data_IF_936637173719
#
_entry.id   IF_936637173719
#
_cell.length_a   1.000
_cell.length_b   1.000
_cell.length_c   1.000
_cell.angle_alpha   90.00
_cell.angle_beta   90.00
_cell.angle_gamma   90.00
#
_symmetry.space_group_name_H-M   'P 1'
#
loop_
_entity.id
_entity.type
_entity.pdbx_description
1 polymer ?
#
# COMPACT_ATOMS: atom_id res chain seq x y z
N UNK A 1 -12.34 6.78 19.50
CA UNK A 1 -11.46 5.98 18.57
C UNK A 1 -11.64 5.51 17.45
N UNK A 2 -12.53 4.67 16.82
CA UNK A 2 -12.31 4.17 15.35
C UNK A 2 -12.40 6.08 14.42
N UNK A 3 -13.30 6.70 15.21
CA UNK A 3 -13.45 8.36 14.55
C UNK A 3 -12.25 8.94 14.84
N UNK A 4 -11.60 9.00 15.32
CA UNK A 4 -10.03 9.91 15.81
C UNK A 4 -9.27 10.02 14.43
N UNK A 5 -8.38 10.77 14.48
CA UNK A 5 -7.49 11.06 13.60
C UNK A 5 -6.57 10.16 13.72
N UNK A 6 -6.15 9.09 13.07
CA UNK A 6 -4.79 8.26 13.07
C UNK A 6 -3.19 9.04 12.31
N UNK A 7 -3.85 9.14 11.05
CA UNK A 7 -2.62 10.04 10.23
C UNK A 7 -2.83 11.51 9.51
N UNK A 8 -2.11 12.35 9.40
CA UNK A 8 -1.71 13.34 8.66
C UNK A 8 -0.79 12.92 7.55
N UNK A 9 -1.70 12.77 6.58
CA UNK A 9 -0.72 12.86 4.94
C UNK A 9 -0.77 14.64 4.40
N UNK A 10 0.30 14.58 4.54
CA UNK A 10 0.11 15.81 3.57
C UNK A 10 0.27 16.36 2.17
N UNK A 11 -0.81 16.61 1.04
CA UNK A 11 -0.06 16.50 -0.33
C UNK A 11 0.07 17.48 -0.90
N UNK A 12 0.82 17.79 -2.17
CA UNK A 12 1.11 19.10 -2.44
C UNK A 12 0.16 19.20 -3.37
N UNK A 13 -0.82 20.83 -3.21
CA UNK A 13 -1.35 21.13 -3.98
C UNK A 13 -1.13 22.17 -4.44
N UNK A 14 -1.40 22.36 -6.14
CA UNK A 14 -1.41 23.05 -7.01
C UNK A 14 -0.93 24.69 -6.45
N UNK A 15 -1.18 25.27 -5.88
CA UNK A 15 -1.00 26.58 -5.00
C UNK A 15 -1.42 26.98 -3.62
N UNK A 16 0.19 26.93 -2.84
CA UNK A 16 -0.12 27.39 -1.80
C UNK A 16 1.14 26.25 -0.60
N UNK A 17 -0.04 26.55 0.62
CA UNK A 17 0.78 25.36 1.85
C UNK A 17 0.19 23.95 1.65
N UNK A 18 0.99 22.88 1.43
CA UNK A 18 0.64 21.46 1.64
C UNK A 18 -0.48 21.31 2.70
N UNK A 19 -1.69 20.72 2.16
CA UNK A 19 -3.20 20.50 2.87
C UNK A 19 -2.66 18.98 3.63
N UNK A 20 -3.19 19.04 4.80
CA UNK A 20 -3.44 17.93 5.33
C UNK A 20 -4.54 16.85 5.28
N UNK A 21 -4.58 15.74 4.21
CA UNK A 21 -5.30 15.12 4.34
C UNK A 21 -5.31 14.25 5.88
N UNK A 22 -6.63 14.26 6.32
CA UNK A 22 -6.45 13.61 7.94
C UNK A 22 -7.42 12.20 7.18
N UNK A 23 -6.46 11.14 7.70
CA UNK A 23 -7.04 9.44 8.02
C UNK A 23 -7.64 9.19 9.23
N UNK A 24 -8.64 8.63 9.26
CA UNK A 24 -9.16 8.28 10.64
C UNK A 24 -8.79 7.04 10.94
N UNK A 25 -8.98 6.43 12.43
CA UNK A 25 -8.66 4.92 12.24
C UNK A 25 -9.67 4.33 11.57
N UNK A 26 -10.85 4.17 11.03
CA UNK A 26 -11.82 3.42 10.44
C UNK A 26 -11.52 3.21 9.00
N UNK A 27 -10.52 4.77 8.45
CA UNK A 27 -10.11 5.02 7.13
C UNK A 27 -9.01 3.85 6.91
N UNK A 28 -8.55 3.26 7.55
CA UNK A 28 -7.41 2.56 7.89
C UNK A 28 -7.85 1.20 7.52
N UNK A 29 -8.43 0.98 9.20
CA UNK A 29 -9.25 -0.43 8.80
C UNK A 29 -10.08 -1.02 7.86
N UNK A 30 -10.80 -0.12 7.16
CA UNK A 30 -11.49 -0.38 6.37
C UNK A 30 -10.71 -0.72 4.90
N UNK A 31 -9.29 0.10 4.56
CA UNK A 31 -8.26 0.15 3.65
C UNK A 31 -7.96 -1.37 3.28
N UNK A 32 -7.20 -1.65 5.22
CA UNK A 32 -6.69 -3.29 4.98
C UNK A 32 -7.77 -4.39 4.88
N UNK A 33 -9.31 -4.09 5.36
CA UNK A 33 -10.45 -5.18 4.77
C UNK A 33 -10.57 -5.18 3.93
N UNK A 34 -10.65 -4.35 2.96
CA UNK A 34 -10.82 -4.31 1.37
C UNK A 34 -9.63 -4.84 0.64
N UNK A 35 -8.56 -4.34 1.20
CA UNK A 35 -7.34 -6.04 0.85
C UNK A 35 -7.69 -7.44 0.76
N UNK A 36 -8.43 -7.72 1.91
CA UNK A 36 -8.73 -8.62 2.09
C UNK A 36 -9.67 -9.30 1.44
N UNK A 37 -10.91 -8.56 0.82
CA UNK A 37 -11.21 -8.66 -0.03
C UNK A 37 -11.41 -9.13 -1.56
N UNK A 38 -10.29 -8.70 -1.97
CA UNK A 38 -9.45 -8.79 -2.80
C UNK A 38 -8.86 -10.06 -3.24
N UNK A 39 -8.90 -10.70 -2.15
CA UNK A 39 -8.34 -12.35 -1.54
C UNK A 39 -7.31 -12.18 -1.40
N UNK A 40 -6.07 -11.34 -0.90
CA UNK A 40 -5.28 -11.47 -0.11
C UNK A 40 -5.00 -11.79 1.27
N UNK A 41 -4.04 -13.09 0.57
CA UNK A 41 -3.77 -14.04 1.84
C UNK A 41 -2.54 -14.16 2.70
N UNK A 42 -2.31 -14.73 3.83
CA UNK A 42 -0.99 -14.64 4.52
C UNK A 42 0.25 -15.16 3.75
N UNK A 43 -0.13 -15.75 2.76
CA UNK A 43 1.22 -16.18 1.79
C UNK A 43 1.72 -14.76 0.72
N UNK A 44 0.81 -13.92 0.42
CA UNK A 44 1.09 -12.98 -0.63
C UNK A 44 2.08 -12.15 -0.10
N UNK A 45 3.05 -11.91 -0.85
CA UNK A 45 4.10 -10.62 -0.93
C UNK A 45 3.76 -9.18 -1.40
N UNK A 46 3.46 -8.42 -0.54
CA UNK A 46 2.94 -7.16 -0.75
C UNK A 46 4.34 -6.29 -1.31
N UNK A 47 4.56 -5.98 -2.62
CA UNK A 47 5.21 -5.05 -3.38
C UNK A 47 4.78 -3.58 -2.71
N UNK A 48 5.38 -3.00 -2.13
CA UNK A 48 5.45 -1.50 -2.19
C UNK A 48 6.43 -0.24 -2.78
N UNK A 49 5.99 -0.22 -4.15
CA UNK A 49 7.05 0.62 -4.92
C UNK A 49 6.43 2.27 -4.49
N UNK A 50 5.85 3.12 -3.63
CA UNK A 50 5.14 4.29 -3.12
C UNK A 50 6.21 4.63 -1.87
N UNK A 51 6.48 5.83 -1.69
CA UNK A 51 6.62 6.17 -0.16
C UNK A 51 5.69 6.10 0.58
N UNK A 52 5.79 5.43 1.59
CA UNK A 52 4.98 5.33 2.79
C UNK A 52 4.15 6.84 3.34
N UNK A 53 4.69 7.87 3.23
CA UNK A 53 4.11 8.93 3.02
C UNK A 53 2.86 9.09 2.26
N UNK A 54 3.00 8.29 1.13
CA UNK A 54 1.56 8.44 0.29
C UNK A 54 0.32 7.62 0.58
N UNK A 55 -0.56 7.91 0.88
CA UNK A 55 -2.03 7.47 1.34
C UNK A 55 -2.16 5.91 0.80
N UNK A 56 -1.57 5.72 -0.48
CA UNK A 56 -2.09 4.21 -1.05
C UNK A 56 -0.95 3.16 -0.58
N UNK A 57 0.11 3.49 -0.36
CA UNK A 57 1.24 2.59 -0.06
C UNK A 57 0.90 2.54 1.45
N UNK A 58 0.53 3.43 2.65
CA UNK A 58 0.40 2.93 3.90
C UNK A 58 -1.04 2.44 4.14
N UNK A 59 -1.78 2.69 3.84
CA UNK A 59 -3.26 2.27 3.78
C UNK A 59 -3.47 0.88 3.03
N UNK A 60 -2.82 0.32 1.82
CA UNK A 60 -2.96 -0.81 1.37
C UNK A 60 -1.58 -1.92 1.47
N UNK A 61 -0.28 -0.46 1.21
CA UNK A 61 0.54 -1.80 1.46
C UNK A 61 0.96 -2.29 2.77
N UNK A 62 1.50 -1.21 4.14
CA UNK A 62 1.63 -1.16 5.17
C UNK A 62 0.58 -1.79 6.38
N UNK A 63 -0.36 -1.46 6.19
CA UNK A 63 -1.67 -1.72 7.69
C UNK A 63 -2.27 -2.81 6.53
N UNK A 64 -2.47 -3.53 5.17
CA UNK A 64 -2.86 -4.42 5.13
C UNK A 64 -1.83 -5.54 5.27
N UNK A 65 -0.44 -5.14 4.84
CA UNK A 65 0.32 -6.29 5.18
C UNK A 65 0.11 -6.92 7.32
N UNK A 66 0.16 -5.62 7.55
CA UNK A 66 -0.01 -6.46 9.17
C UNK A 66 -1.62 -6.85 9.69
N UNK A 67 -2.43 -5.81 8.65
CA UNK A 67 -3.74 -7.13 9.49
C UNK A 67 -3.61 -8.59 8.74
N UNK A 68 -2.98 -8.89 7.72
CA UNK A 68 -2.82 -10.35 7.64
C UNK A 68 -2.04 -11.13 7.82
N UNK A 69 -0.77 -10.62 8.22
CA UNK A 69 0.55 -10.98 8.44
C UNK A 69 1.34 -11.34 7.39
N UNK A 70 0.85 -10.75 6.45
CA UNK A 70 2.12 -11.00 5.30
C UNK A 70 3.00 -10.25 5.39
N UNK A 71 4.04 -10.63 4.01
CA UNK A 71 5.50 -9.93 3.78
C UNK A 71 4.85 -8.89 3.03
N UNK A 72 5.52 -7.94 3.67
CA UNK A 72 6.00 -6.77 2.80
C UNK A 72 6.84 -6.24 2.58
N UNK A 73 7.80 -5.77 1.16
CA UNK A 73 8.89 -5.36 0.57
C UNK A 73 8.61 -4.31 0.31
N UNK A 74 9.24 -3.26 1.06
CA UNK A 74 9.53 -1.77 1.05
C UNK A 74 10.40 -1.43 0.35
N UNK A 75 10.23 -1.03 -1.06
CA UNK A 75 11.39 -0.13 -1.62
C UNK A 75 11.48 1.47 -1.86
N UNK A 76 12.64 1.56 -1.94
CA UNK A 76 12.53 3.22 -1.26
C UNK A 76 12.70 4.25 -3.01
N UNK A 77 13.47 3.76 -3.88
CA UNK A 77 13.36 4.02 -5.05
C UNK A 77 12.64 2.90 -5.91
N UNK A 78 11.41 3.35 -6.85
CA UNK A 78 10.94 2.70 -7.98
C UNK A 78 11.77 2.84 -8.95
N UNK A 79 13.02 1.24 -9.12
CA UNK A 79 13.27 1.16 -10.60
C UNK A 79 12.54 0.12 -11.28
N UNK A 80 12.53 0.48 -12.54
CA UNK A 80 11.45 -0.59 -13.23
C UNK A 80 12.29 -1.74 -13.59
N UNK A 81 13.80 -1.77 -13.57
CA UNK A 81 14.75 -2.66 -13.63
C UNK A 81 15.17 -3.29 -12.50
N UNK A 82 14.85 -3.31 -11.40
CA UNK A 82 15.44 -4.19 -10.30
C UNK A 82 13.62 -4.39 -9.60
N UNK A 83 12.83 -4.48 -10.31
CA UNK A 83 11.29 -4.80 -10.39
C UNK A 83 11.26 -6.24 -11.09
N UNK A 84 11.35 -5.56 -12.55
CA UNK A 84 11.86 -7.04 -13.50
C UNK A 84 12.80 -8.01 -13.05
N UNK A 85 14.08 -8.04 -12.34
CA UNK A 85 14.87 -8.99 -11.98
C UNK A 85 14.56 -9.62 -11.05
N UNK A 86 13.82 -8.87 -10.04
CA UNK A 86 13.71 -9.73 -8.48
C UNK A 86 12.15 -10.58 -8.98
N UNK A 87 11.09 -9.43 -9.16
CA UNK A 87 9.49 -10.21 -9.66
C UNK A 87 9.59 -11.52 -11.08
N UNK A 88 10.61 -11.37 -11.92
CA UNK A 88 9.94 -12.42 -13.11
C UNK A 88 9.21 -12.20 -14.19
N UNK A 89 8.45 -10.53 -13.86
CA UNK A 89 7.42 -10.32 -14.74
C UNK A 89 7.74 -10.02 -16.17
N UNK A 90 7.90 -10.87 -16.76
CA UNK A 90 7.08 -10.54 -17.95
C UNK A 90 5.71 -11.43 -18.01
N UNK A 91 4.67 -10.21 -17.73
CA UNK A 91 3.35 -10.54 -18.30
C UNK A 91 2.99 -11.51 -19.02
N UNK A 92 2.95 -13.11 -19.14
CA UNK A 92 1.62 -13.10 -18.50
C UNK A 92 1.14 -14.70 -17.30
N UNK A 93 0.47 -14.70 -16.56
CA UNK A 93 -0.25 -15.63 -15.97
C UNK A 93 -1.14 -15.56 -15.26
N UNK A 94 -2.13 -16.27 -15.24
CA UNK A 94 -3.23 -16.39 -14.59
C UNK A 94 -3.77 -16.80 -12.95
N UNK A 95 -2.41 -17.02 -12.29
CA UNK A 95 -2.18 -17.67 -11.21
C UNK A 95 -1.21 -17.01 -10.27
N UNK A 96 -0.86 -15.93 -9.93
CA UNK A 96 0.52 -15.56 -9.17
C UNK A 96 -0.19 -14.67 -7.87
N UNK A 97 0.05 -15.12 -7.30
CA UNK A 97 -0.64 -14.35 -5.79
C UNK A 97 0.00 -12.96 -5.53
N UNK A 98 0.58 -11.84 -6.48
CA UNK A 98 1.62 -10.70 -6.53
C UNK A 98 0.64 -10.07 -6.70
N UNK A 99 0.35 -9.05 -5.73
CA UNK A 99 -0.46 -7.89 -5.49
C UNK A 99 0.37 -6.93 -5.68
N UNK A 100 0.25 -5.98 -6.20
CA UNK A 100 1.06 -4.76 -6.93
C UNK A 100 0.01 -3.86 -6.56
N UNK A 101 0.25 -3.01 -5.43
CA UNK A 101 -0.46 -2.11 -4.44
C UNK A 101 0.14 -0.76 -5.05
N UNK A 102 -0.32 0.27 -6.08
CA UNK A 102 -0.23 1.40 -6.76
C UNK A 102 -0.73 2.30 -6.42
#
# INVERSE_FOLDING_TARGET
>A
MLKSPALYIYTSGTTGLPKAAVITHERVWLASFLLGLVGVSSDDVLYVCLPLYHTSAFLMGLTGAIDRGNHAQIHIQFEKKNLLSKTGLAIPCPNSPFVEVT
#
